data_IF_506861035132
#
_entry.id   IF_506861035132
#
_cell.length_a   1.000
_cell.length_b   1.000
_cell.length_c   1.000
_cell.angle_alpha   90.00
_cell.angle_beta   90.00
_cell.angle_gamma   90.00
#
_symmetry.space_group_name_H-M   'P 1'
#
loop_
_entity.id
_entity.type
_entity.pdbx_description
1 polymer ?
#
# COMPACT_ATOMS: atom_id res chain seq x y z
N UNK A 1 -37.01 -37.21 -2.05
CA UNK A 1 -37.18 -35.77 -2.29
C UNK A 1 -36.31 -34.61 -1.68
N UNK A 2 -35.28 -33.91 -2.37
CA UNK A 2 -34.11 -33.29 -1.51
C UNK A 2 -34.86 -31.68 -1.16
N UNK A 3 -34.65 -31.79 0.46
CA UNK A 3 -35.34 -30.57 1.02
C UNK A 3 -33.45 -29.57 0.96
N UNK A 4 -33.80 -28.43 -0.13
CA UNK A 4 -33.08 -27.46 -0.43
C UNK A 4 -32.95 -26.60 1.11
N UNK A 5 -32.18 -27.31 1.56
CA UNK A 5 -31.64 -25.68 3.06
C UNK A 5 -31.39 -24.36 2.25
N UNK A 6 -32.18 -23.57 2.37
CA UNK A 6 -31.78 -22.04 1.87
C UNK A 6 -30.63 -21.70 2.61
N UNK A 7 -29.62 -21.41 1.50
CA UNK A 7 -28.36 -20.48 2.47
C UNK A 7 -28.85 -19.54 3.37
N UNK A 8 -28.23 -20.11 4.97
CA UNK A 8 -28.52 -19.08 6.31
C UNK A 8 -28.14 -18.15 5.65
N UNK A 9 -28.98 -17.12 5.58
CA UNK A 9 -28.65 -15.40 5.20
C UNK A 9 -28.01 -15.05 6.55
N UNK A 10 -26.93 -14.88 7.38
CA UNK A 10 -26.30 -14.32 8.27
C UNK A 10 -27.49 -13.40 8.46
N UNK A 11 -28.20 -13.16 9.63
CA UNK A 11 -28.88 -12.15 10.26
C UNK A 11 -28.37 -10.89 10.59
N UNK A 12 -26.99 -10.81 10.16
CA UNK A 12 -25.94 -9.66 10.93
C UNK A 12 -26.07 -8.62 10.31
N UNK A 13 -26.39 -8.82 8.70
CA UNK A 13 -26.28 -7.78 7.14
C UNK A 13 -27.40 -6.92 7.15
N UNK A 14 -27.34 -6.08 8.35
CA UNK A 14 -27.71 -4.36 8.19
C UNK A 14 -27.56 -3.59 7.24
N UNK A 15 -27.74 -3.49 6.02
CA UNK A 15 -27.47 -1.96 5.00
C UNK A 15 -26.82 -1.07 5.58
N UNK A 16 -25.47 -0.53 5.20
CA UNK A 16 -25.68 0.43 6.67
C UNK A 16 -24.55 0.30 7.43
N UNK A 17 -24.16 -0.95 8.09
CA UNK A 17 -23.42 -1.20 9.04
C UNK A 17 -22.02 -1.12 8.86
N UNK A 18 -21.19 -0.05 9.14
CA UNK A 18 -19.80 -0.10 8.93
C UNK A 18 -18.85 -1.63 9.09
N UNK A 19 -18.32 -1.43 7.60
CA UNK A 19 -17.34 -2.86 7.62
C UNK A 19 -16.88 -2.61 8.64
N UNK A 20 -16.24 -4.18 9.45
CA UNK A 20 -15.75 -4.71 10.74
C UNK A 20 -14.41 -3.62 10.46
N UNK A 21 -14.15 -3.11 11.31
CA UNK A 21 -12.33 -2.21 11.01
C UNK A 21 -11.17 -3.10 10.37
N UNK A 22 -11.34 -4.14 10.88
CA UNK A 22 -10.32 -5.32 10.54
C UNK A 22 -9.99 -5.37 9.29
N UNK A 23 -11.42 -5.06 8.71
CA UNK A 23 -10.94 -4.91 6.72
C UNK A 23 -10.32 -3.90 6.30
N UNK A 24 -10.17 -2.94 6.99
CA UNK A 24 -9.73 -1.68 6.42
C UNK A 24 -7.52 -1.81 7.65
N UNK A 25 -7.69 -2.63 8.42
CA UNK A 25 -6.11 -3.02 8.59
C UNK A 25 -4.98 -3.00 7.86
N UNK A 26 -5.24 -3.55 6.91
CA UNK A 26 -4.60 -3.97 5.51
C UNK A 26 -4.08 -2.09 4.51
N UNK A 27 -5.60 -2.09 4.48
CA UNK A 27 -4.94 -0.53 3.52
C UNK A 27 -4.10 0.41 5.28
N UNK A 28 -4.20 0.39 6.15
CA UNK A 28 -3.55 0.93 7.19
C UNK A 28 -2.07 0.83 6.85
N UNK A 29 -1.78 -0.23 7.28
CA UNK A 29 -0.16 -1.27 7.11
C UNK A 29 0.33 -0.65 5.79
N UNK A 30 -0.34 -0.72 4.67
CA UNK A 30 0.10 -0.38 3.39
C UNK A 30 0.23 1.63 3.43
N UNK A 31 -0.51 2.14 3.83
CA UNK A 31 -0.06 3.94 4.44
C UNK A 31 0.79 3.86 4.88
N UNK A 32 1.00 3.08 6.18
CA UNK A 32 2.26 3.21 7.14
C UNK A 32 3.76 3.66 6.79
N UNK A 33 3.40 2.03 5.89
CA UNK A 33 4.98 1.72 5.36
C UNK A 33 4.76 2.83 4.05
N UNK A 34 4.01 3.25 2.90
CA UNK A 34 4.07 4.61 2.21
C UNK A 34 4.55 5.81 2.72
N UNK A 35 3.95 5.98 4.02
CA UNK A 35 4.52 7.21 4.45
C UNK A 35 6.13 6.71 5.36
N UNK A 36 6.23 5.84 5.70
CA UNK A 36 7.85 5.70 5.51
C UNK A 36 8.70 6.10 4.33
N UNK A 37 8.45 5.90 3.64
CA UNK A 37 9.50 5.38 2.79
C UNK A 37 9.91 6.87 1.88
N UNK A 38 9.54 8.07 1.84
CA UNK A 38 9.97 9.55 1.75
C UNK A 38 10.96 9.38 2.81
N UNK A 39 10.93 9.13 3.78
CA UNK A 39 12.23 9.31 4.95
C UNK A 39 13.53 8.46 4.34
N UNK A 40 13.25 7.44 3.57
CA UNK A 40 14.31 6.47 3.23
C UNK A 40 14.92 6.86 2.16
N UNK A 41 13.71 7.90 1.21
CA UNK A 41 14.27 8.70 -0.01
C UNK A 41 15.28 9.43 0.49
N UNK A 42 14.90 10.54 1.58
CA UNK A 42 15.97 11.53 2.32
C UNK A 42 16.73 11.11 2.89
N UNK A 43 16.56 9.93 3.51
CA UNK A 43 17.98 9.76 4.21
C UNK A 43 18.94 8.81 3.25
N UNK A 44 19.07 8.48 2.62
CA UNK A 44 19.65 8.08 1.45
C UNK A 44 20.82 8.98 0.58
N UNK A 45 20.00 10.01 0.63
CA UNK A 45 20.48 11.52 -0.31
C UNK A 45 22.21 11.02 -0.32
N UNK A 46 22.31 11.07 0.56
CA UNK A 46 24.11 10.78 0.52
C UNK A 46 24.53 9.87 -0.28
N UNK A 47 23.97 8.98 -0.86
CA UNK A 47 24.41 7.27 -1.63
C UNK A 47 23.80 7.34 -2.49
N UNK A 48 22.93 7.59 -3.38
CA UNK A 48 22.90 8.32 -4.51
C UNK A 48 22.82 9.42 -5.81
N UNK A 49 22.57 10.76 -4.68
CA UNK A 49 22.47 11.52 -5.24
C UNK A 49 21.26 12.15 -5.08
N UNK A 50 21.19 13.49 -5.31
CA UNK A 50 20.00 14.20 -5.47
C UNK A 50 19.11 14.16 -6.85
N UNK A 51 19.65 13.66 -8.11
CA UNK A 51 18.68 13.07 -9.33
C UNK A 51 18.01 12.51 -9.08
N UNK A 52 19.01 11.12 -8.52
CA UNK A 52 17.99 9.79 -7.92
C UNK A 52 17.11 9.93 -7.08
N UNK A 53 17.04 11.00 -5.74
CA UNK A 53 16.25 11.26 -4.82
C UNK A 53 14.96 11.86 -5.79
N UNK A 54 15.27 12.60 -6.54
CA UNK A 54 14.06 13.65 -6.82
C UNK A 54 13.49 12.50 -7.91
N UNK A 55 13.85 11.59 -7.92
CA UNK A 55 12.88 10.68 -9.39
C UNK A 55 12.23 9.44 -8.61
N UNK A 56 13.21 9.06 -7.70
CA UNK A 56 12.24 8.10 -6.57
C UNK A 56 11.49 8.88 -5.82
N UNK A 57 10.98 10.13 -5.06
CA UNK A 57 10.34 11.19 -4.91
C UNK A 57 8.93 11.27 -6.02
N UNK A 58 9.40 11.91 -7.11
CA UNK A 58 8.17 11.58 -7.77
C UNK A 58 7.32 10.17 -8.10
N UNK A 59 8.34 9.54 -8.10
CA UNK A 59 7.30 7.96 -8.16
C UNK A 59 6.53 7.69 -6.85
N UNK A 60 6.99 7.91 -5.58
CA UNK A 60 6.59 7.80 -4.83
C UNK A 60 5.55 8.14 -4.61
N UNK A 61 5.27 9.54 -5.17
CA UNK A 61 4.23 10.67 -5.09
C UNK A 61 2.72 9.66 -6.05
N UNK A 62 3.02 9.75 -6.63
CA UNK A 62 2.12 8.84 -7.88
C UNK A 62 1.79 7.40 -7.14
N UNK A 63 2.32 6.44 -6.69
CA UNK A 63 2.11 5.61 -5.52
C UNK A 63 1.09 5.79 -4.60
N UNK A 64 1.39 6.80 -3.96
CA UNK A 64 0.78 7.53 -2.70
C UNK A 64 -0.39 7.78 -3.06
N UNK A 65 -0.61 8.67 -4.37
CA UNK A 65 -1.84 9.32 -4.83
C UNK A 65 -2.86 8.54 -5.66
N UNK A 66 -2.07 6.66 -6.00
CA UNK A 66 -2.83 5.86 -6.07
C UNK A 66 -3.36 4.81 -5.14
N UNK A 67 -2.53 4.87 -4.16
CA UNK A 67 -2.47 4.37 -2.60
C UNK A 67 -4.11 4.85 -2.19
N UNK A 68 -4.12 6.14 -2.18
CA UNK A 68 -5.09 7.36 -1.47
C UNK A 68 -6.45 7.07 -2.13
N UNK A 69 -6.12 6.47 -3.76
CA UNK A 69 -7.18 6.73 -4.33
C UNK A 69 -7.65 4.98 -4.47
N UNK A 70 -6.95 4.07 -4.01
CA UNK A 70 -7.36 2.82 -3.98
C UNK A 70 -7.53 2.21 -1.85
N UNK A 71 -7.59 3.03 -1.32
CA UNK A 71 -7.91 2.93 0.10
C UNK A 71 -8.99 2.06 0.48
N UNK A 72 -10.35 2.48 -0.23
CA UNK A 72 -11.51 2.50 0.00
C UNK A 72 -11.84 0.79 -0.66
N UNK A 73 -11.24 0.49 -1.87
CA UNK A 73 -11.68 0.31 -3.46
C UNK A 73 -11.20 -1.23 -2.90
N UNK A 74 -9.76 -0.97 -2.95
CA UNK A 74 -9.14 -2.76 -2.40
C UNK A 74 -7.84 -2.36 -1.59
N UNK A 75 -8.38 -2.85 -0.45
CA UNK A 75 -7.02 -2.46 0.60
C UNK A 75 -5.92 -3.03 0.76
N UNK A 76 -6.47 -4.45 0.34
CA UNK A 76 -5.24 -5.25 0.08
C UNK A 76 -4.32 -5.06 -1.39
N UNK A 77 -4.80 -4.06 -2.13
CA UNK A 77 -3.65 -3.59 -3.37
C UNK A 77 -2.79 -2.54 -2.80
N UNK A 78 -3.34 -1.69 -1.58
CA UNK A 78 -2.46 -0.69 -0.65
C UNK A 78 -1.34 -1.38 -0.43
N UNK A 79 -1.27 -2.41 0.17
CA UNK A 79 -0.13 -2.94 0.82
C UNK A 79 1.07 -3.02 -0.46
N UNK A 80 0.71 -3.76 -1.34
CA UNK A 80 1.49 -4.17 -2.55
C UNK A 80 2.41 -2.89 -3.32
N UNK A 81 1.05 -2.25 -3.16
CA UNK A 81 2.11 -0.69 -3.50
C UNK A 81 3.11 -0.43 -2.81
N UNK A 82 3.05 -0.70 -1.08
CA UNK A 82 4.01 0.07 -0.03
C UNK A 82 5.08 -1.06 -0.75
N UNK A 83 5.02 -2.20 -0.85
CA UNK A 83 6.02 -3.28 -1.06
C UNK A 83 7.05 -3.03 -1.92
N UNK A 84 5.76 -2.48 -3.37
CA UNK A 84 6.99 -2.19 -4.66
C UNK A 84 7.41 -0.72 -4.44
N UNK A 85 7.04 0.34 -3.59
CA UNK A 85 7.50 1.24 -3.35
C UNK A 85 9.08 0.90 -2.65
N UNK A 86 8.70 0.43 -1.91
CA UNK A 86 10.30 -0.30 -1.52
C UNK A 86 11.11 -1.07 -1.94
N UNK A 87 10.79 -2.11 -2.58
CA UNK A 87 11.44 -2.52 -3.84
C UNK A 87 12.05 -1.76 -4.46
N UNK A 88 11.38 -0.52 -5.30
CA UNK A 88 12.09 0.47 -6.05
C UNK A 88 12.77 1.22 -5.23
N UNK A 89 12.94 1.54 -4.17
CA UNK A 89 14.00 1.82 -3.47
C UNK A 89 15.24 1.19 -3.21
N UNK A 90 14.77 0.40 -2.71
CA UNK A 90 15.81 -0.95 -2.58
C UNK A 90 16.98 -0.94 -3.85
N UNK A 91 16.32 -1.61 -4.91
CA UNK A 91 16.62 -1.67 -6.07
C UNK A 91 17.91 -0.53 -6.78
N UNK A 92 17.32 1.12 -6.27
CA UNK A 92 17.84 1.88 -6.73
C UNK A 92 19.34 2.30 -5.71
N UNK A 93 19.31 1.89 -4.51
CA UNK A 93 20.57 2.06 -3.24
C UNK A 93 20.90 0.57 -3.42
N UNK A 94 20.80 -0.40 -4.12
CA UNK A 94 22.00 -1.34 -4.87
C UNK A 94 22.41 -1.17 -5.57
N UNK A 95 22.10 -0.72 -6.98
CA UNK A 95 22.58 -0.20 -8.28
C UNK A 95 23.55 1.04 -7.63
N UNK A 96 23.53 1.76 -6.65
CA UNK A 96 24.17 3.19 -6.50
C UNK A 96 25.15 2.99 -5.66
N UNK A 97 25.22 1.91 -4.78
CA UNK A 97 25.87 1.16 -4.10
C UNK A 97 27.25 0.56 -4.58
N UNK A 98 27.05 -0.71 -6.43
CA UNK A 98 27.49 -1.58 -6.87
C UNK A 98 27.51 -0.56 -8.28
N UNK A 99 28.08 0.65 -8.31
CA UNK A 99 28.31 1.75 -9.26
C UNK A 99 29.38 2.40 -8.69
#
# INVERSE_FOLDING_TARGET
>A
MTDQHPPEQDPGQIPGRIKDIRVYRDSFIGMIVLACIPFLIFGALNVYGWVAALALFVIWVLILLQGTRWFMTYPRRVVWLGVLAFACWLAVVVVARTT
#
